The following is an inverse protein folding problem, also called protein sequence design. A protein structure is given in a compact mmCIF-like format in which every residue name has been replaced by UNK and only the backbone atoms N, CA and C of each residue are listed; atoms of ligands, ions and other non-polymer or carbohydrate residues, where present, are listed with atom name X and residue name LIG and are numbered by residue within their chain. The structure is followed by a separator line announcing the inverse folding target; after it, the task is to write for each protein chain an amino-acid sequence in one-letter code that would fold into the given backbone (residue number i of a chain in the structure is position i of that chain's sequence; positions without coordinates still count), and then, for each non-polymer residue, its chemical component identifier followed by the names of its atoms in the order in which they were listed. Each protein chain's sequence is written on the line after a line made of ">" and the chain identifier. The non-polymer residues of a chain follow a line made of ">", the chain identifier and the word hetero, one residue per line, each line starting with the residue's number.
data_IF_423016970990
#
_entry.id   IF_423016970990
#
_cell.length_a   1.000
_cell.length_b   1.000
_cell.length_c   1.000
_cell.angle_alpha   90.00
_cell.angle_beta   90.00
_cell.angle_gamma   90.00
#
_symmetry.space_group_name_H-M   'P 1'
#
loop_
_entity.id
_entity.type
_entity.pdbx_description
1 polymer ?
#
# COMPACT_ATOMS: atom_id res chain seq x y z
N UNK A 1 16.22 -27.23 -7.93
CA UNK A 1 16.97 -26.86 -6.89
C UNK A 1 15.95 -26.93 -5.73
N UNK A 2 14.96 -26.85 -6.13
CA UNK A 2 13.35 -27.39 -4.75
C UNK A 2 13.74 -28.12 -4.23
N UNK A 3 14.09 -29.38 -5.15
CA UNK A 3 14.38 -30.94 -4.75
C UNK A 3 15.53 -31.05 -3.86
N UNK A 4 16.41 -30.17 -3.79
CA UNK A 4 17.81 -30.57 -3.12
C UNK A 4 17.58 -29.67 -2.15
N UNK A 5 16.71 -28.80 -1.82
CA UNK A 5 16.29 -28.39 -0.61
C UNK A 5 15.80 -29.01 -0.30
N UNK A 6 14.27 -29.59 -0.30
CA UNK A 6 13.47 -31.04 0.87
C UNK A 6 14.75 -31.81 0.89
N UNK A 7 15.42 -32.24 0.10
CA UNK A 7 16.51 -33.43 0.26
C UNK A 7 17.49 -33.07 1.89
N UNK A 8 17.38 -31.80 1.25
CA UNK A 8 19.07 -31.53 2.73
C UNK A 8 17.42 -30.95 3.88
N UNK A 9 16.24 -30.48 3.97
CA UNK A 9 15.40 -30.84 5.34
C UNK A 9 15.50 -32.14 5.55
N UNK A 10 14.93 -33.24 4.54
CA UNK A 10 14.89 -34.24 5.13
C UNK A 10 15.92 -35.08 5.66
N UNK A 11 17.20 -34.59 5.40
CA UNK A 11 18.56 -35.19 6.15
C UNK A 11 18.68 -34.72 7.11
N UNK A 12 18.67 -33.18 7.80
CA UNK A 12 18.72 -32.57 8.86
C UNK A 12 17.75 -32.21 10.32
N UNK A 13 16.46 -33.18 9.51
CA UNK A 13 15.35 -33.42 10.51
C UNK A 13 15.75 -34.49 11.27
N UNK A 14 15.25 -34.26 12.85
CA UNK A 14 14.97 -35.47 13.42
C UNK A 14 14.13 -35.70 14.29
N UNK A 15 13.52 -37.31 13.91
CA UNK A 15 12.52 -37.78 14.08
C UNK A 15 12.50 -38.23 15.76
N UNK A 16 11.20 -37.55 16.36
CA UNK A 16 10.81 -38.09 18.03
C UNK A 16 10.03 -38.93 17.75
N UNK A 17 9.05 -39.33 17.25
CA UNK A 17 8.16 -40.82 17.33
C UNK A 17 7.76 -40.82 15.83
N UNK A 18 7.05 -42.11 15.26
CA UNK A 18 7.09 -42.52 14.00
C UNK A 18 5.61 -43.60 14.57
N UNK A 19 4.59 -43.20 14.19
CA UNK A 19 3.37 -44.51 14.33
C UNK A 19 2.71 -44.76 13.10
N UNK A 20 2.92 -45.72 12.48
CA UNK A 20 2.27 -45.81 10.79
C UNK A 20 2.33 -44.74 9.99
N UNK A 21 1.47 -43.89 9.40
CA UNK A 21 1.66 -43.45 8.61
C UNK A 21 2.26 -42.16 9.46
N UNK A 22 2.17 -41.85 10.21
CA UNK A 22 2.35 -40.29 10.94
C UNK A 22 3.93 -40.26 11.88
N UNK A 23 4.56 -39.45 11.13
CA UNK A 23 5.90 -39.07 11.88
C UNK A 23 5.40 -37.47 12.45
N UNK A 24 6.10 -37.34 13.34
CA UNK A 24 6.51 -36.06 14.48
C UNK A 24 8.32 -35.95 14.19
N UNK A 25 8.18 -35.03 13.67
CA UNK A 25 10.18 -34.57 13.26
C UNK A 25 9.95 -33.02 13.27
N UNK A 26 11.18 -33.15 14.44
CA UNK A 26 11.54 -31.57 14.09
C UNK A 26 12.75 -31.13 13.07
N UNK A 27 12.62 -29.56 12.68
CA UNK A 27 12.98 -28.99 11.58
C UNK A 27 13.85 -28.23 12.00
N UNK A 28 15.43 -28.10 12.03
CA UNK A 28 16.38 -27.07 12.55
C UNK A 28 15.61 -25.38 12.11
N UNK A 29 15.62 -24.52 12.91
CA UNK A 29 15.39 -23.20 12.12
C UNK A 29 16.45 -22.16 11.73
N UNK A 30 18.07 -22.55 12.51
CA UNK A 30 18.87 -21.62 12.66
C UNK A 30 19.25 -20.61 10.73
N UNK A 31 18.99 -21.60 9.82
CA UNK A 31 18.81 -21.07 8.54
C UNK A 31 17.73 -20.49 7.34
N UNK A 32 16.51 -21.72 8.40
CA UNK A 32 15.07 -21.44 7.75
C UNK A 32 14.40 -20.37 8.63
N UNK A 33 14.48 -20.04 9.72
CA UNK A 33 13.78 -18.92 10.15
C UNK A 33 14.32 -17.41 10.15
N UNK A 34 13.80 -16.42 10.09
CA UNK A 34 14.12 -15.57 10.08
C UNK A 34 14.53 -14.63 11.28
N UNK A 35 14.31 -15.33 12.44
CA UNK A 35 14.91 -14.97 13.54
C UNK A 35 16.02 -15.59 14.06
N UNK A 36 17.07 -14.74 14.47
CA UNK A 36 18.25 -15.40 14.78
C UNK A 36 18.25 -16.19 16.69
N UNK A 37 18.48 -17.09 16.70
CA UNK A 37 18.07 -18.04 18.25
C UNK A 37 18.96 -17.58 19.18
N UNK A 38 20.10 -16.67 18.77
CA UNK A 38 20.73 -16.35 19.75
C UNK A 38 20.43 -14.61 19.92
N UNK A 39 20.66 -13.82 19.69
CA UNK A 39 20.78 -12.74 18.92
C UNK A 39 18.89 -12.18 19.20
N UNK A 40 18.13 -13.00 18.67
CA UNK A 40 16.85 -12.01 18.27
C UNK A 40 16.48 -11.15 17.03
N UNK A 41 17.91 -11.01 16.66
CA UNK A 41 18.25 -10.11 15.27
C UNK A 41 16.92 -10.94 14.03
N UNK A 42 17.13 -9.48 13.37
CA UNK A 42 16.58 -10.63 11.88
C UNK A 42 17.35 -10.53 10.79
N UNK A 43 17.52 -11.98 10.64
CA UNK A 43 18.24 -12.57 9.61
C UNK A 43 17.78 -12.15 8.14
N UNK A 44 18.24 -11.26 7.33
CA UNK A 44 18.03 -11.46 5.75
C UNK A 44 18.47 -12.62 4.90
N UNK A 45 19.63 -13.04 5.28
CA UNK A 45 20.18 -14.11 4.88
C UNK A 45 19.30 -15.87 4.74
N UNK A 46 18.09 -15.51 6.03
CA UNK A 46 17.49 -16.76 5.71
C UNK A 46 16.42 -17.28 5.01
N UNK A 47 16.46 -18.42 4.50
CA UNK A 47 15.99 -19.27 3.38
C UNK A 47 14.40 -18.75 3.27
N UNK A 48 13.40 -18.31 4.74
CA UNK A 48 12.26 -17.59 4.81
C UNK A 48 11.90 -16.24 3.91
N UNK A 49 13.43 -15.50 4.39
CA UNK A 49 13.28 -14.13 3.87
C UNK A 49 14.24 -13.88 1.78
N UNK A 50 14.52 -14.99 1.52
CA UNK A 50 14.92 -14.67 0.35
C UNK A 50 14.03 -15.71 -0.32
N UNK A 51 13.44 -16.50 -0.42
CA UNK A 51 12.09 -17.09 -0.91
C UNK A 51 11.20 -15.96 -1.16
N UNK A 52 10.80 -15.01 0.19
CA UNK A 52 9.40 -14.22 0.00
C UNK A 52 9.89 -13.06 -0.92
N UNK A 53 10.92 -12.27 -1.05
CA UNK A 53 11.62 -11.58 -1.41
C UNK A 53 12.30 -12.13 -3.14
N UNK A 54 12.46 -13.01 -3.32
CA UNK A 54 13.23 -13.67 -4.21
C UNK A 54 11.94 -13.17 -5.85
N UNK A 55 12.63 -12.69 -6.30
CA UNK A 55 11.56 -12.75 -7.83
C UNK A 55 11.07 -13.84 -8.86
N UNK A 56 11.85 -14.92 -8.58
CA UNK A 56 11.76 -16.23 -9.10
C UNK A 56 10.65 -16.68 -9.08
N UNK A 57 9.88 -17.53 -9.98
CA UNK A 57 8.72 -18.13 -9.47
C UNK A 57 8.77 -19.78 -8.86
N UNK A 58 10.12 -19.91 -8.83
CA UNK A 58 10.38 -21.41 -8.61
C UNK A 58 10.96 -20.80 -7.10
N UNK A 59 10.83 -19.70 -6.81
CA UNK A 59 10.68 -19.85 -5.07
C UNK A 59 9.43 -20.34 -4.95
N UNK A 60 8.04 -19.64 -4.99
CA UNK A 60 6.76 -20.09 -4.19
C UNK A 60 6.56 -21.17 -4.70
N UNK A 61 7.12 -22.07 -5.70
CA UNK A 61 7.16 -23.27 -5.05
C UNK A 61 7.45 -23.81 -3.84
N UNK A 62 8.58 -23.00 -3.28
CA UNK A 62 9.42 -23.65 -2.13
C UNK A 62 8.28 -23.04 -0.67
N UNK A 63 7.52 -22.08 -0.91
CA UNK A 63 6.47 -21.23 -0.10
C UNK A 63 5.55 -22.89 0.81
N UNK A 64 5.20 -23.87 -0.20
CA UNK A 64 4.43 -25.25 0.66
C UNK A 64 5.10 -26.19 1.15
N UNK A 65 4.41 -26.39 2.29
CA UNK A 65 4.90 -27.42 3.20
C UNK A 65 5.74 -26.75 4.45
N UNK A 66 7.23 -27.09 4.35
CA UNK A 66 7.31 -26.92 5.82
C UNK A 66 7.87 -24.97 6.38
N UNK A 67 7.82 -24.40 5.50
CA UNK A 67 7.75 -22.60 4.97
C UNK A 67 6.27 -22.34 5.36
N UNK A 68 5.19 -23.06 4.75
CA UNK A 68 3.80 -22.21 5.24
C UNK A 68 3.35 -23.01 6.72
N UNK A 69 3.85 -23.86 6.96
CA UNK A 69 3.91 -24.56 8.74
C UNK A 69 4.27 -23.63 9.67
N UNK A 70 5.39 -23.35 9.05
CA UNK A 70 5.75 -22.30 10.17
C UNK A 70 5.49 -20.93 10.05
N UNK A 71 4.88 -20.54 8.90
CA UNK A 71 3.97 -19.14 8.64
C UNK A 71 3.07 -19.25 9.18
N UNK A 72 2.28 -20.19 9.30
CA UNK A 72 1.16 -20.41 10.49
C UNK A 72 1.33 -20.61 11.93
N UNK A 73 2.41 -21.29 12.07
CA UNK A 73 2.82 -20.73 13.44
C UNK A 73 3.17 -19.65 14.05
N UNK A 74 3.79 -18.44 13.44
CA UNK A 74 3.93 -17.36 13.53
C UNK A 74 2.43 -16.50 13.40
N UNK A 75 1.72 -16.82 12.77
CA UNK A 75 0.91 -16.03 12.30
C UNK A 75 -0.36 -16.16 13.45
N UNK A 76 -0.58 -17.78 14.22
CA UNK A 76 -1.45 -17.88 14.85
C UNK A 76 -0.86 -17.77 16.56
N UNK A 77 0.58 -17.74 16.55
CA UNK A 77 1.21 -17.11 17.79
C UNK A 77 1.32 -15.71 18.02
N UNK A 78 2.11 -14.77 17.32
CA UNK A 78 1.40 -13.42 17.90
C UNK A 78 1.22 -12.68 16.54
N UNK A 79 1.51 -12.82 15.25
CA UNK A 79 1.58 -11.80 14.33
C UNK A 79 -0.36 -11.65 14.08
N UNK A 80 -1.22 -12.68 14.14
CA UNK A 80 -2.44 -12.43 13.80
C UNK A 80 -3.08 -11.48 14.83
N UNK A 81 -2.35 -11.27 16.33
CA UNK A 81 -3.31 -10.30 16.75
C UNK A 81 -2.40 -9.02 17.27
N UNK A 82 -1.19 -8.86 16.38
CA UNK A 82 -0.77 -7.14 16.09
C UNK A 82 -1.21 -7.19 14.83
N UNK A 83 -1.39 -8.21 13.93
CA UNK A 83 -2.29 -7.37 12.53
C UNK A 83 -3.44 -6.95 12.75
N UNK A 84 -4.46 -7.30 13.47
CA UNK A 84 -5.76 -6.93 13.88
C UNK A 84 -6.03 -6.12 14.48
N UNK A 85 -5.01 -5.80 15.46
CA UNK A 85 -5.19 -4.62 16.24
C UNK A 85 -4.64 -3.67 15.28
N UNK A 86 -4.08 -3.88 14.92
CA UNK A 86 -3.28 -2.84 13.87
C UNK A 86 -4.38 -1.78 12.97
N UNK A 87 -5.04 -2.97 11.81
CA UNK A 87 -6.31 -3.25 11.90
C UNK A 87 -6.64 -2.35 12.54
N UNK A 88 -7.65 -2.76 13.90
CA UNK A 88 -8.43 -1.93 14.04
C UNK A 88 -8.30 -0.45 14.40
N UNK A 89 -6.88 0.02 14.89
CA UNK A 89 -6.71 1.27 14.94
C UNK A 89 -6.69 2.19 14.20
N UNK A 90 -6.04 1.34 12.77
CA UNK A 90 -6.22 2.34 11.36
C UNK A 90 -7.68 2.33 11.05
N UNK A 91 -8.77 1.59 11.19
CA UNK A 91 -9.92 1.58 10.92
C UNK A 91 -10.76 2.31 11.95
N UNK A 92 -10.54 2.44 12.86
CA UNK A 92 -10.67 3.67 13.81
C UNK A 92 -10.20 4.67 13.50
N UNK A 93 -9.28 4.94 13.16
CA UNK A 93 -8.72 6.90 12.55
C UNK A 93 -9.16 6.98 11.38
N UNK A 94 -9.22 5.91 10.42
CA UNK A 94 -9.97 6.44 9.31
C UNK A 94 -11.40 6.50 9.50
N UNK A 95 -12.37 6.12 9.63
CA UNK A 95 -13.58 6.31 10.78
C UNK A 95 -14.02 7.88 11.36
N UNK A 96 -12.54 7.79 12.19
CA UNK A 96 -12.68 9.34 12.36
C UNK A 96 -12.16 10.50 11.59
N UNK A 97 -11.40 10.28 10.98
CA UNK A 97 -10.67 11.30 9.90
C UNK A 97 -12.00 11.61 8.79
N UNK A 98 -12.69 10.44 8.49
CA UNK A 98 -13.94 10.79 7.55
C UNK A 98 -14.71 11.62 8.12
N UNK A 99 -15.07 11.04 9.31
CA UNK A 99 -16.08 11.87 9.88
C UNK A 99 -16.08 13.74 10.50
N UNK A 100 -14.58 13.64 10.79
CA UNK A 100 -13.85 15.11 11.03
C UNK A 100 -13.97 15.78 9.61
N UNK A 101 -13.92 14.84 8.32
CA UNK A 101 -13.96 15.79 7.09
C UNK A 101 -14.98 16.03 6.80
N UNK A 102 -15.95 15.35 6.64
CA UNK A 102 -17.28 15.71 6.18
C UNK A 102 -18.43 16.56 7.16
N UNK A 103 -17.96 16.64 8.49
CA UNK A 103 -18.37 17.60 9.45
C UNK A 103 -17.79 18.96 9.19
N UNK A 104 -16.72 18.89 7.87
CA UNK A 104 -16.38 20.69 7.77
C UNK A 104 -17.39 21.33 7.39
N UNK A 105 -17.58 22.71 7.92
CA UNK A 105 -18.35 23.38 7.38
C UNK A 105 -17.73 24.28 6.38
N UNK A 106 -18.61 24.03 5.27
CA UNK A 106 -17.79 24.75 4.13
C UNK A 106 -17.87 26.73 4.48
N UNK A 107 -16.78 27.50 3.67
CA UNK A 107 -17.19 28.66 3.68
C UNK A 107 -17.93 29.79 3.88
N UNK A 108 -18.66 29.80 4.95
CA UNK A 108 -20.08 31.08 4.84
C UNK A 108 -20.11 31.90 3.88
N UNK A 109 -21.15 31.61 2.84
CA UNK A 109 -21.39 32.76 2.08
C UNK A 109 -22.08 34.15 2.77
N UNK A 110 -21.79 35.07 2.15
CA UNK A 110 -22.15 35.88 2.59
C UNK A 110 -24.23 35.75 2.76
N UNK A 111 -24.33 36.03 4.92
CA UNK A 111 -25.26 36.71 4.72
C UNK A 111 -25.87 37.36 4.88
N UNK A 112 -26.62 37.48 3.42
CA UNK A 112 -27.91 38.67 3.07
C UNK A 112 -28.82 38.43 3.98
N UNK A 113 -28.27 39.39 4.92
CA UNK A 113 -29.60 39.95 6.18
C UNK A 113 -30.60 41.27 5.16
N UNK A 114 -32.00 40.24 5.04
CA UNK A 114 -32.94 40.37 4.59
C UNK A 114 -33.12 41.15 5.60
N UNK A 115 -33.08 42.58 5.45
CA UNK A 115 -34.21 43.99 6.31
C UNK A 115 -34.83 43.54 5.77
N UNK A 116 -35.91 43.38 6.91
CA UNK A 116 -37.29 44.10 6.63
C UNK A 116 -37.28 45.34 6.24
N UNK A 117 -37.94 45.72 4.94
CA UNK A 117 -37.78 47.01 4.54
C UNK A 117 -39.07 47.13 5.25
N UNK A 118 -39.73 47.45 6.19
CA UNK A 118 -40.87 48.09 6.64
C UNK A 118 -41.61 49.52 5.29
N UNK A 119 -42.50 48.71 4.74
CA UNK A 119 -43.57 50.37 3.94
C UNK A 119 -43.63 51.32 5.25
N UNK A 120 -43.29 52.47 5.41
CA UNK A 120 -44.06 53.47 4.29
C UNK A 120 -43.78 54.56 4.37
N UNK A 121 -43.86 56.17 3.70
CA UNK A 121 -44.59 56.77 3.03
C UNK A 121 -44.22 57.49 1.81
N UNK A 122 -44.93 58.40 0.92
CA UNK A 122 -45.05 58.85 -0.26
C UNK A 122 -44.23 60.64 -0.08
N UNK A 123 -43.37 61.00 -0.91
CA UNK A 123 -43.33 61.86 -1.31
C UNK A 123 -42.38 62.47 -2.53
N UNK A 124 -42.91 63.11 -3.76
CA UNK A 124 -42.50 63.20 -4.61
C UNK A 124 -41.39 64.06 -4.93
N UNK A 125 -40.06 64.12 -5.02
CA UNK A 125 -39.50 65.12 -6.24
C UNK A 125 -38.05 64.21 -6.70
N UNK A 126 -37.61 64.71 -7.73
CA UNK A 126 -36.43 64.77 -8.47
C UNK A 126 -34.96 63.87 -8.56
N UNK A 127 -35.17 63.11 -9.62
CA UNK A 127 -33.91 63.48 -10.28
C UNK A 127 -32.28 63.03 -9.55
N UNK A 128 -31.75 62.31 -8.98
CA UNK A 128 -30.34 61.79 -9.38
C UNK A 128 -29.75 61.12 -9.27
N UNK A 129 -29.33 60.58 -10.59
CA UNK A 129 -28.42 58.84 -10.74
C UNK A 129 -27.18 59.14 -9.96
N UNK A 130 -27.27 58.84 -8.87
CA UNK A 130 -25.91 57.96 -8.12
C UNK A 130 -26.81 56.87 -7.96
N UNK A 131 -25.33 55.76 -7.94
CA UNK A 131 -25.38 54.43 -7.78
C UNK A 131 -25.54 54.54 -6.22
N UNK A 132 -26.35 53.88 -5.33
CA UNK A 132 -26.12 53.56 -3.74
C UNK A 132 -25.41 52.53 -4.06
N UNK A 133 -24.28 52.36 -3.30
CA UNK A 133 -23.33 50.99 -3.49
C UNK A 133 -23.00 51.07 -1.83
N UNK A 134 -24.46 50.43 -0.93
CA UNK A 134 -24.66 49.65 -0.03
C UNK A 134 -24.79 48.59 -0.18
N UNK A 135 -23.77 47.76 -0.54
CA UNK A 135 -23.70 46.12 -0.35
C UNK A 135 -22.31 45.82 0.57
N UNK A 136 -21.91 46.28 1.70
CA UNK A 136 -21.20 45.26 2.98
C UNK A 136 -20.80 44.06 2.44
N UNK A 137 -19.90 43.96 1.49
CA UNK A 137 -19.02 42.20 1.33
C UNK A 137 -18.46 42.43 2.66
N UNK A 138 -19.63 41.42 3.39
CA UNK A 138 -19.22 40.65 4.47
C UNK A 138 -17.83 40.09 4.49
N UNK A 139 -16.51 41.06 4.77
CA UNK A 139 -15.43 39.87 4.58
C UNK A 139 -15.51 38.59 5.22
N UNK A 140 -15.46 37.34 4.48
CA UNK A 140 -15.57 36.37 5.20
C UNK A 140 -14.53 35.76 6.74
N UNK A 141 -14.94 35.01 7.91
CA UNK A 141 -13.46 35.34 8.58
C UNK A 141 -12.72 34.48 8.33
N UNK A 142 -11.72 34.51 8.04
CA UNK A 142 -10.44 34.19 7.67
C UNK A 142 -10.37 32.65 8.86
N UNK A 143 -10.70 32.92 10.28
CA UNK A 143 -10.51 32.16 11.37
C UNK A 143 -11.72 31.57 11.16
N UNK A 144 -13.03 31.56 10.15
CA UNK A 144 -14.28 30.57 11.00
C UNK A 144 -14.23 29.34 10.95
N UNK A 145 -12.84 28.58 10.40
CA UNK A 145 -12.88 27.31 10.90
C UNK A 145 -12.46 27.33 12.81
N UNK A 146 -12.02 28.24 13.40
CA UNK A 146 -11.97 28.49 14.94
C UNK A 146 -13.47 28.23 15.46
N UNK A 147 -14.64 28.59 15.00
CA UNK A 147 -15.99 29.34 15.40
C UNK A 147 -16.60 28.21 16.39
N UNK A 148 -16.58 27.96 17.73
CA UNK A 148 -17.16 26.57 18.44
C UNK A 148 -18.58 27.21 18.82
N UNK A 149 -19.37 27.75 17.89
CA UNK A 149 -20.57 28.21 18.59
C UNK A 149 -21.94 27.22 18.32
N UNK A 150 -21.54 26.33 17.44
CA UNK A 150 -22.68 25.29 16.76
C UNK A 150 -22.05 24.20 17.77
N UNK A 151 -22.94 22.80 18.12
CA UNK A 151 -22.56 21.71 18.80
C UNK A 151 -21.79 20.84 17.51
N UNK A 152 -22.47 21.20 16.32
CA UNK A 152 -21.48 20.72 15.04
C UNK A 152 -19.80 20.82 15.12
N UNK A 153 -20.16 21.96 15.56
CA UNK A 153 -18.33 22.68 15.43
C UNK A 153 -17.59 22.08 16.91
N UNK A 154 -18.32 21.68 18.10
CA UNK A 154 -17.30 21.02 19.48
C UNK A 154 -17.19 19.75 18.70
N UNK A 155 -18.01 19.20 18.39
CA UNK A 155 -17.70 17.63 18.12
C UNK A 155 -16.25 17.19 17.07
N UNK A 156 -16.48 18.54 15.51
CA UNK A 156 -15.71 18.57 14.82
C UNK A 156 -14.23 18.87 15.58
N UNK A 157 -14.39 19.73 16.06
CA UNK A 157 -12.88 19.65 17.37
C UNK A 157 -12.53 18.93 18.02
N UNK A 158 -12.89 18.33 19.09
CA UNK A 158 -13.05 16.58 19.38
C UNK A 158 -12.25 15.69 18.58
N UNK A 159 -13.09 15.37 17.24
CA UNK A 159 -12.50 14.61 16.17
C UNK A 159 -11.06 15.15 15.42
N UNK A 160 -11.15 16.57 15.36
CA UNK A 160 -9.31 16.85 14.60
C UNK A 160 -8.71 16.57 15.26
N UNK A 161 -9.01 16.65 17.12
CA UNK A 161 -7.80 16.64 17.89
C UNK A 161 -7.60 15.52 18.26
N UNK A 162 -8.26 14.26 18.15
CA UNK A 162 -8.35 12.95 18.23
C UNK A 162 -7.55 12.51 17.17
N UNK A 163 -7.93 12.69 15.63
CA UNK A 163 -7.18 12.02 14.89
C UNK A 163 -5.69 12.92 14.88
N UNK A 164 -5.28 14.30 14.88
CA UNK A 164 -3.94 14.95 15.03
C UNK A 164 -3.33 14.11 16.22
N UNK A 165 -3.67 13.36 17.63
CA UNK A 165 -3.60 12.74 18.42
C UNK A 165 -2.89 11.59 17.30
N UNK A 166 -4.03 10.80 16.80
CA UNK A 166 -3.39 9.79 16.15
C UNK A 166 -2.45 9.43 15.32
N UNK A 167 -2.71 10.60 14.52
CA UNK A 167 -1.44 10.52 13.45
C UNK A 167 0.21 10.93 14.10
N UNK A 168 -0.13 11.88 15.21
CA UNK A 168 1.45 11.85 16.53
C UNK A 168 1.71 10.50 17.04
N UNK A 169 0.84 9.76 17.47
CA UNK A 169 1.05 8.85 18.13
C UNK A 169 2.00 7.74 16.57
N UNK A 170 1.27 7.69 15.49
CA UNK A 170 1.78 6.76 14.40
C UNK A 170 3.13 7.39 14.12
N UNK A 171 3.42 8.71 13.53
CA UNK A 171 4.30 9.08 13.56
C UNK A 171 5.79 8.31 14.88
N UNK A 172 5.35 8.48 16.26
CA UNK A 172 6.37 8.64 17.48
C UNK A 172 6.22 7.26 17.42
N UNK A 173 5.52 6.19 16.98
CA UNK A 173 5.90 4.78 16.74
C UNK A 173 6.56 4.21 15.54
N UNK A 174 6.66 4.97 14.50
CA UNK A 174 7.28 4.95 13.44
C UNK A 174 8.82 5.28 13.70
N UNK A 175 9.07 6.71 14.79
CA UNK A 175 10.51 6.91 15.01
C UNK A 175 11.01 6.31 16.19
N UNK A 176 10.21 5.18 17.01
CA UNK A 176 10.42 4.44 17.55
C UNK A 176 10.84 2.97 16.61
N UNK A 177 10.63 2.78 15.96
CA UNK A 177 10.63 1.54 14.95
C UNK A 177 11.94 1.71 14.02
N UNK A 178 12.23 3.19 13.66
CA UNK A 178 13.53 3.41 13.14
C UNK A 178 14.48 3.42 13.93
N UNK A 179 14.03 4.08 15.16
CA UNK A 179 15.49 3.53 16.50
C UNK A 179 15.57 2.39 16.50
N UNK A 180 15.05 1.41 16.82
CA UNK A 180 15.55 -0.01 17.51
C UNK A 180 15.71 -0.74 15.84
N UNK A 181 15.27 -0.48 14.67
CA UNK A 181 15.94 -1.31 13.63
C UNK A 181 17.06 -0.52 12.48
N UNK A 182 17.36 0.80 13.07
CA UNK A 182 18.10 1.72 12.16
C UNK A 182 17.38 2.27 10.57
N UNK A 183 18.05 3.56 10.64
CA UNK A 183 17.30 4.18 9.88
C UNK A 183 17.47 3.54 8.24
N UNK A 184 18.65 3.08 8.39
CA UNK A 184 18.84 2.29 6.25
C UNK A 184 17.54 0.68 6.51
N UNK A 185 17.81 0.24 7.42
CA UNK A 185 16.72 -1.29 7.46
C UNK A 185 15.27 -0.37 7.49
N UNK A 186 15.05 0.26 8.27
CA UNK A 186 13.35 0.72 8.30
C UNK A 186 13.26 1.20 6.96
N UNK A 187 14.23 2.50 6.26
CA UNK A 187 13.79 2.61 4.74
C UNK A 187 13.58 1.83 3.97
N UNK A 188 14.54 0.92 3.88
CA UNK A 188 14.14 -0.38 2.78
C UNK A 188 12.78 -1.42 3.20
N UNK A 189 12.41 -1.51 4.67
CA UNK A 189 11.55 -2.10 4.99
C UNK A 189 10.27 -1.52 3.97
N UNK A 190 10.24 0.28 4.61
CA UNK A 190 9.31 1.10 4.27
C UNK A 190 9.11 0.78 2.52
N UNK A 191 9.85 1.15 2.08
CA UNK A 191 9.63 0.65 0.49
C UNK A 191 9.58 -1.08 -0.41
N UNK A 192 8.94 -1.56 0.61
CA UNK A 192 8.38 -2.89 0.53
C UNK A 192 7.05 -2.74 0.46
N UNK A 193 6.42 -1.77 1.25
CA UNK A 193 4.96 -1.65 1.50
C UNK A 193 4.52 -0.01 1.36
N UNK A 194 4.98 0.47 -0.22
CA UNK A 194 4.32 2.02 -0.25
C UNK A 194 3.46 2.54 0.04
N UNK A 195 2.14 1.92 0.12
CA UNK A 195 0.93 2.08 0.80
C UNK A 195 1.38 2.94 2.64
N UNK A 196 2.43 2.13 3.31
CA UNK A 196 2.79 2.25 4.24
C UNK A 196 3.34 3.69 4.46
N UNK A 197 4.21 4.14 3.57
CA UNK A 197 4.42 5.34 3.56
C UNK A 197 3.68 6.41 2.23
N UNK A 198 2.55 6.43 1.86
CA UNK A 198 1.77 7.25 1.94
C UNK A 198 0.72 7.14 3.30
N UNK A 199 0.23 6.58 4.00
CA UNK A 199 0.03 6.73 5.67
C UNK A 199 1.13 7.46 6.18
N UNK A 200 2.20 7.17 6.42
CA UNK A 200 3.23 8.33 7.01
C UNK A 200 3.32 9.75 6.13
N UNK A 201 3.47 9.78 5.50
CA UNK A 201 3.03 11.42 4.64
C UNK A 201 2.20 12.34 5.40
N UNK A 202 0.79 11.09 4.65
CA UNK A 202 -0.44 11.56 5.23
C UNK A 202 -0.59 12.33 6.64
N UNK A 203 0.14 11.26 7.76
CA UNK A 203 0.05 11.60 9.22
C UNK A 203 1.10 13.28 9.22
N UNK A 204 2.12 13.05 8.71
CA UNK A 204 3.09 14.55 8.70
C UNK A 204 1.82 15.80 8.10
N UNK A 205 0.91 15.41 6.97
CA UNK A 205 0.55 16.45 6.68
C UNK A 205 -0.29 17.26 7.62
N UNK A 206 -1.48 16.09 8.44
CA UNK A 206 -2.17 15.92 9.42
C UNK A 206 -1.40 17.26 10.27
N UNK A 207 -0.37 16.77 10.72
CA UNK A 207 0.34 17.83 11.87
C UNK A 207 1.02 18.87 11.47
N UNK A 208 1.25 19.04 9.90
CA UNK A 208 1.12 20.49 9.42
C UNK A 208 -0.56 21.57 9.69
N UNK A 209 -1.22 20.84 9.21
CA UNK A 209 -2.83 21.58 9.45
C UNK A 209 -2.73 22.20 10.86
N UNK A 210 -2.63 22.07 12.06
CA UNK A 210 -2.36 22.38 13.35
C UNK A 210 -2.00 23.26 13.42
N UNK A 211 -0.59 23.78 12.62
CA UNK A 211 -0.11 25.17 12.65
C UNK A 211 -0.56 26.21 11.71
N UNK A 212 -1.17 24.96 10.04
CA UNK A 212 -2.16 26.01 9.47
C UNK A 212 -3.70 26.54 10.17
N UNK A 213 -3.77 26.03 10.99
CA UNK A 213 -5.37 26.72 11.96
C UNK A 213 -4.97 27.65 12.80
N UNK A 214 -3.77 27.74 13.29
CA UNK A 214 -3.31 29.22 14.09
C UNK A 214 -3.03 30.12 13.47
N UNK A 215 -2.74 30.00 12.08
CA UNK A 215 -2.05 31.09 11.30
C UNK A 215 -3.45 32.01 10.32
N UNK A 216 -4.64 31.04 10.35
CA UNK A 216 -6.28 30.90 9.81
C UNK A 216 -5.71 31.29 8.37
N UNK A 217 -5.47 30.09 7.80
CA UNK A 217 -4.92 29.95 6.64
C UNK A 217 -5.90 28.98 5.94
N UNK A 218 -6.64 29.27 5.77
CA UNK A 218 -8.60 28.21 5.20
C UNK A 218 -8.26 27.28 4.11
N UNK A 219 -7.37 28.19 2.84
CA UNK A 219 -6.91 27.43 1.93
C UNK A 219 -5.80 26.57 1.69
N UNK A 220 -4.86 26.88 2.71
CA UNK A 220 -3.78 26.10 2.93
C UNK A 220 -4.45 24.50 3.32
N UNK A 221 -5.16 24.63 4.71
CA UNK A 221 -5.52 23.49 5.67
C UNK A 221 -6.62 23.04 4.65
N UNK A 222 -7.32 23.48 3.48
CA UNK A 222 -8.05 22.85 2.54
C UNK A 222 -7.42 22.14 1.53
N UNK A 223 -6.50 22.37 1.09
CA UNK A 223 -5.44 22.11 -0.29
C UNK A 223 -4.93 20.50 1.03
N UNK A 224 -4.88 20.76 2.12
CA UNK A 224 -3.53 19.94 2.91
C UNK A 224 -4.74 18.74 2.98
N UNK A 225 -5.77 19.23 3.61
CA UNK A 225 -7.13 18.15 3.79
C UNK A 225 -7.26 17.06 2.90
N UNK A 226 -7.29 17.65 1.35
CA UNK A 226 -7.66 16.97 0.38
C UNK A 226 -6.16 15.85 0.65
N UNK A 227 -4.98 16.37 0.37
CA UNK A 227 -4.15 15.15 -0.20
C UNK A 227 -3.95 14.31 1.27
N UNK A 228 -4.46 14.46 2.83
CA UNK A 228 -4.31 13.41 3.68
C UNK A 228 -5.34 12.61 3.40
N UNK A 229 -6.89 12.89 2.80
CA UNK A 229 -7.94 11.38 2.88
C UNK A 229 -7.15 11.32 1.50
N UNK A 230 -6.64 11.43 0.30
CA UNK A 230 -6.49 10.88 -0.79
C UNK A 230 -5.02 9.62 -0.59
N UNK A 231 -4.41 10.18 0.18
CA UNK A 231 -3.19 9.29 0.86
C UNK A 231 -3.18 8.70 1.63
N UNK A 232 -4.31 8.65 2.66
CA UNK A 232 -4.70 7.70 3.62
C UNK A 232 -5.58 6.72 2.95
N UNK A 233 -6.37 6.45 2.39
CA UNK A 233 -7.42 5.67 1.54
C UNK A 233 -6.83 4.24 1.51
N UNK A 234 -4.98 4.49 0.25
CA UNK A 234 -4.59 3.61 -0.42
C UNK A 234 -3.98 2.69 0.69
N UNK A 235 -3.74 3.21 1.59
CA UNK A 235 -3.19 2.30 3.47
C UNK A 235 -4.35 1.07 3.32
N UNK A 236 -5.68 1.30 3.40
CA UNK A 236 -6.73 0.11 3.48
C UNK A 236 -6.14 -1.27 2.55
N UNK A 237 -5.72 -1.02 1.41
CA UNK A 237 -5.37 -1.95 0.41
C UNK A 237 -4.08 -2.42 0.92
N UNK A 238 -3.46 -1.90 2.04
CA UNK A 238 -2.34 -2.92 2.96
C UNK A 238 -2.87 -4.62 3.63
N UNK A 239 -4.00 -3.71 4.11
CA UNK A 239 -4.67 -4.69 4.93
C UNK A 239 -5.35 -6.17 4.20
N UNK A 240 -6.10 -5.75 3.07
CA UNK A 240 -6.68 -6.22 2.04
C UNK A 240 -5.59 -7.23 1.39
N UNK A 241 -4.51 -7.48 1.38
CA UNK A 241 -3.41 -7.72 0.49
C UNK A 241 -3.14 -8.91 1.50
N UNK A 242 -3.95 -9.43 2.80
CA UNK A 242 -3.38 -10.70 3.19
C UNK A 242 -4.54 -11.72 3.32
N UNK A 243 -5.58 -11.55 2.81
CA UNK A 243 -6.35 -12.41 2.13
C UNK A 243 -6.33 -12.89 1.61
N UNK A 244 -6.75 -14.36 1.28
CA UNK A 244 -6.21 -14.96 0.27
C UNK A 244 -7.16 -15.05 -1.50
N UNK A 245 -8.12 -14.35 -1.03
CA UNK A 245 -9.17 -13.47 -2.01
C UNK A 245 -8.78 -12.33 -3.19
N UNK A 246 -8.29 -11.60 -1.66
CA UNK A 246 -8.16 -10.18 -2.33
C UNK A 246 -6.68 -9.74 -2.55
N UNK A 247 -6.21 -10.45 -1.97
CA UNK A 247 -4.12 -10.59 -1.79
C UNK A 247 -3.55 -10.19 -3.27
N UNK A 248 -4.11 -11.08 -4.27
CA UNK A 248 -3.39 -11.03 -5.44
C UNK A 248 -3.98 -10.22 -6.02
N UNK A 249 -5.39 -9.58 -6.50
CA UNK A 249 -5.97 -8.56 -7.04
C UNK A 249 -5.25 -7.51 -6.52
N UNK A 250 -5.36 -6.94 -5.28
CA UNK A 250 -4.26 -6.06 -5.05
C UNK A 250 -2.83 -5.14 -5.14
N UNK A 251 -2.07 -6.63 -5.13
CA UNK A 251 -0.58 -7.19 -6.49
C UNK A 251 -0.68 -6.38 -7.61
N UNK A 252 -1.87 -6.77 -8.43
CA UNK A 252 -2.41 -6.46 -10.05
C UNK A 252 -2.31 -5.03 -10.41
N UNK A 253 -3.27 -4.59 -9.21
CA UNK A 253 -3.38 -2.90 -9.60
C UNK A 253 -2.51 -2.17 -8.77
N UNK A 254 -1.53 -2.79 -8.18
CA UNK A 254 -0.09 -1.93 -8.15
C UNK A 254 0.94 -1.80 -8.93
N UNK A 255 0.93 -3.09 -9.56
CA UNK A 255 1.82 -3.57 -10.64
C UNK A 255 1.07 -3.01 -12.31
N UNK A 256 0.13 -2.76 -12.28
CA UNK A 256 -0.91 -2.23 -13.40
C UNK A 256 -0.45 -1.06 -13.58
N UNK A 257 -0.75 -0.42 -12.28
CA UNK A 257 -0.60 1.44 -12.36
C UNK A 257 0.75 1.62 -12.20
N UNK A 258 1.96 1.05 -11.43
CA UNK A 258 3.34 1.17 -11.50
C UNK A 258 3.82 1.17 -12.82
N UNK A 259 3.33 -0.06 -13.35
CA UNK A 259 4.61 -0.22 -14.70
C UNK A 259 3.76 -0.45 -16.01
N UNK A 260 2.36 -0.27 -16.27
CA UNK A 260 1.77 -0.65 -17.12
C UNK A 260 1.48 1.00 -17.31
N UNK A 261 0.45 1.53 -16.71
CA UNK A 261 0.02 2.35 -16.77
C UNK A 261 0.84 3.81 -17.32
N UNK A 262 1.99 3.84 -16.17
CA UNK A 262 2.92 4.54 -16.54
C UNK A 262 3.63 4.68 -17.89
N UNK A 263 3.89 3.89 -18.51
CA UNK A 263 4.22 3.61 -19.92
C UNK A 263 2.87 3.94 -20.74
N UNK A 264 1.70 3.93 -20.61
CA UNK A 264 0.73 4.43 -21.09
C UNK A 264 0.12 5.92 -21.31
N UNK A 265 0.53 6.40 -19.78
CA UNK A 265 0.01 7.89 -19.92
C UNK A 265 1.43 8.48 -20.45
N UNK A 266 2.57 7.90 -20.45
CA UNK A 266 3.62 8.60 -21.13
C UNK A 266 3.49 9.24 -22.65
N UNK A 267 3.25 7.59 -23.56
CA UNK A 267 2.68 7.72 -24.89
C UNK A 267 1.55 8.78 -24.76
N UNK A 268 0.61 8.97 -23.93
CA UNK A 268 -1.03 9.61 -24.27
C UNK A 268 -0.34 11.07 -24.17
N UNK A 269 0.41 11.39 -22.46
CA UNK A 269 0.58 12.75 -22.59
C UNK A 269 1.32 13.60 -23.51
N UNK A 270 2.08 12.56 -24.49
CA UNK A 270 2.16 13.22 -26.14
C UNK A 270 1.61 13.57 -26.88
N UNK A 271 0.40 13.04 -27.41
CA UNK A 271 -0.22 12.98 -27.81
C UNK A 271 -1.49 13.96 -27.08
N UNK A 272 -2.02 14.37 -26.57
CA UNK A 272 -2.68 15.26 -25.16
C UNK A 272 -1.97 16.86 -25.79
N UNK A 273 -0.51 16.97 -25.21
CA UNK A 273 0.10 17.96 -25.60
C UNK A 273 0.63 17.97 -26.65
N UNK A 274 0.26 17.43 -28.19
CA UNK A 274 0.53 18.44 -29.23
C UNK A 274 -0.77 18.41 -29.46
N UNK A 275 -1.93 17.82 -28.81
CA UNK A 275 -3.54 18.20 -29.57
C UNK A 275 -3.16 19.77 -28.77
N UNK A 276 -3.33 19.88 -27.63
CA UNK A 276 -3.57 21.28 -26.56
C UNK A 276 -3.34 22.06 -27.40
N UNK A 277 -1.77 22.55 -27.92
CA UNK A 277 -0.92 23.53 -28.62
C UNK A 277 -2.01 23.52 -29.73
N UNK A 278 -2.17 22.46 -30.67
CA UNK A 278 -3.05 23.19 -32.04
C UNK A 278 -4.04 23.82 -31.42
N UNK A 279 -4.69 23.94 -30.23
CA UNK A 279 -6.38 23.73 -29.72
C UNK A 279 -6.23 25.06 -29.48
N UNK A 280 -5.21 25.25 -28.28
CA UNK A 280 -4.87 26.80 -27.87
C UNK A 280 -5.15 27.71 -29.11
N UNK A 281 -4.04 27.49 -30.17
CA UNK A 281 -3.84 28.62 -31.14
C UNK A 281 -5.43 28.70 -31.68
N UNK A 282 -5.96 27.68 -32.26
CA UNK A 282 -7.18 27.83 -32.45
C UNK A 282 -8.32 28.46 -31.79
N UNK A 283 -8.22 28.32 -30.39
CA UNK A 283 -9.09 29.28 -29.69
C UNK A 283 -8.81 30.39 -29.28
N UNK A 284 -7.42 31.03 -29.90
CA UNK A 284 -6.69 32.32 -29.80
C UNK A 284 -7.74 33.54 -30.83
N UNK A 285 -8.71 32.86 -31.45
CA UNK A 285 -9.77 33.92 -32.40
C UNK A 285 -11.13 33.67 -31.61
N UNK A 286 -11.35 32.90 -30.77
CA UNK A 286 -12.67 32.59 -29.88
C UNK A 286 -13.16 34.43 -29.40
N UNK A 287 -14.39 34.27 -29.65
CA UNK A 287 -15.07 35.61 -29.69
C UNK A 287 -16.52 35.04 -29.00
N UNK A 288 -16.61 35.25 -27.89
CA UNK A 288 -18.37 34.80 -27.18
C UNK A 288 -18.20 35.50 -25.57
N UNK A 289 -19.26 35.86 -24.85
CA UNK A 289 -19.26 36.55 -23.64
C UNK A 289 -19.04 35.37 -22.85
N UNK A 290 -18.54 33.82 -22.79
CA UNK A 290 -18.47 33.05 -21.64
C UNK A 290 -16.80 32.66 -21.89
N UNK A 291 -15.81 32.70 -20.65
CA UNK A 291 -14.45 31.80 -20.91
C UNK A 291 -14.44 30.83 -21.88
N UNK A 292 -13.33 30.82 -22.60
CA UNK A 292 -12.97 29.64 -23.45
C UNK A 292 -11.95 28.66 -22.64
N UNK A 293 -12.69 26.91 -22.56
CA UNK A 293 -11.83 26.21 -22.06
C UNK A 293 -10.05 25.90 -22.32
N UNK A 294 -9.41 26.48 -23.18
CA UNK A 294 -8.30 26.46 -23.72
C UNK A 294 -7.69 28.40 -23.80
N UNK A 295 -8.13 29.01 -22.77
CA UNK A 295 -7.53 30.33 -22.85
C UNK A 295 -6.33 30.20 -22.16
N UNK A 296 -6.11 29.36 -21.15
CA UNK A 296 -4.71 29.08 -20.94
C UNK A 296 -3.95 27.86 -21.48
N UNK A 297 -1.94 27.45 -21.66
CA UNK A 297 -1.56 26.51 -22.28
C UNK A 297 -1.88 25.31 -21.44
N UNK A 298 -2.25 25.36 -20.01
CA UNK A 298 -2.40 24.45 -18.63
C UNK A 298 -3.84 23.66 -18.79
N UNK A 299 -4.63 24.96 -18.91
CA UNK A 299 -6.20 24.87 -18.83
C UNK A 299 -6.45 24.06 -20.39
N UNK A 300 -5.96 24.25 -21.42
CA UNK A 300 -5.97 23.80 -22.54
C UNK A 300 -5.46 22.11 -22.85
N UNK A 301 -4.60 22.00 -21.81
CA UNK A 301 -4.05 20.43 -21.50
C UNK A 301 -5.23 19.58 -20.58
N UNK A 302 -5.79 20.22 -19.85
CA UNK A 302 -6.88 19.93 -19.06
C UNK A 302 -7.76 19.82 -19.67
N UNK A 303 -8.74 20.33 -20.92
CA UNK A 303 -9.48 20.58 -21.18
C UNK A 303 -9.31 19.36 -22.42
N UNK A 304 -8.25 18.89 -23.06
CA UNK A 304 -8.12 18.18 -23.71
C UNK A 304 -8.69 16.50 -22.84
N UNK A 305 -8.21 16.64 -21.62
CA UNK A 305 -7.97 15.74 -21.03
C UNK A 305 -9.67 15.03 -21.12
N UNK A 306 -9.80 16.29 -20.50
CA UNK A 306 -11.55 16.09 -19.95
C UNK A 306 -12.01 15.51 -21.65
N UNK A 307 -12.03 16.30 -22.43
CA UNK A 307 -12.39 15.80 -23.94
C UNK A 307 -12.12 14.29 -24.16
N UNK A 308 -10.89 13.98 -23.49
CA UNK A 308 -10.54 12.03 -24.07
C UNK A 308 -11.37 11.18 -23.28
N UNK A 309 -11.63 11.91 -21.82
CA UNK A 309 -13.11 11.35 -21.59
C UNK A 309 -14.42 10.70 -21.60
N UNK A 310 -14.88 11.52 -23.06
CA UNK A 310 -15.83 11.46 -23.70
C UNK A 310 -17.12 12.85 -23.00
N UNK A 311 -16.54 13.76 -22.31
CA UNK A 311 -16.91 15.05 -21.56
C UNK A 311 -16.61 16.46 -22.98
N UNK A 312 -17.15 16.22 -23.66
CA UNK A 312 -17.04 17.38 -24.75
C UNK A 312 -18.52 17.94 -25.37
N UNK A 313 -19.61 18.17 -24.83
CA UNK A 313 -20.70 18.59 -24.85
C UNK A 313 -20.46 20.64 -25.07
N UNK A 314 -19.67 20.85 -23.76
CA UNK A 314 -19.78 22.13 -24.27
C UNK A 314 -18.78 23.01 -24.41
N UNK A 315 -17.33 21.71 -24.69
CA UNK A 315 -16.50 22.40 -25.64
C UNK A 315 -16.46 22.49 -27.21
N UNK A 316 -17.51 21.32 -27.34
CA UNK A 316 -17.93 21.30 -28.82
C UNK A 316 -18.65 22.57 -29.24
N UNK A 317 -19.96 23.48 -28.59
CA UNK A 317 -20.56 24.34 -28.68
C UNK A 317 -19.53 25.37 -29.14
N UNK A 318 -18.50 25.60 -28.36
CA UNK A 318 -17.75 26.54 -28.25
C UNK A 318 -16.57 26.76 -29.33
N UNK A 319 -16.97 25.56 -30.56
CA UNK A 319 -15.93 25.47 -31.90
C UNK A 319 -16.69 26.27 -32.51
N UNK A 320 -17.86 27.05 -32.74
CA UNK A 320 -18.93 27.47 -33.40
C UNK A 320 -18.64 28.91 -32.83
N UNK A 321 -17.97 29.39 -32.11
CA UNK A 321 -17.03 30.56 -31.64
C UNK A 321 -15.64 31.09 -32.25
N UNK A 322 -15.62 30.34 -32.76
CA UNK A 322 -14.28 30.07 -33.19
C UNK A 322 -14.19 30.49 -35.14
N UNK A 323 -13.49 31.81 -35.53
CA UNK A 323 -13.28 31.27 -37.08
C UNK A 323 -12.79 30.63 -37.48
N UNK A 324 -12.37 29.37 -36.87
CA UNK A 324 -11.51 28.13 -37.45
C UNK A 324 -12.44 26.94 -37.41
N UNK A 325 -14.06 27.02 -37.21
CA UNK A 325 -14.81 25.82 -36.77
C UNK A 325 -14.58 24.84 -37.45
N UNK A 326 -14.28 24.76 -38.82
CA UNK A 326 -13.92 23.53 -39.67
C UNK A 326 -12.84 22.65 -39.34
N UNK A 327 -11.57 23.55 -39.14
CA UNK A 327 -10.63 22.76 -38.53
C UNK A 327 -10.67 22.12 -36.99
N UNK A 328 -11.11 22.66 -36.16
CA UNK A 328 -11.44 22.32 -34.76
C UNK A 328 -12.26 20.56 -35.08
N UNK A 329 -13.44 21.05 -35.56
CA UNK A 329 -14.36 19.81 -36.19
C UNK A 329 -13.34 18.87 -36.87
N UNK A 330 -12.44 19.01 -37.45
CA UNK A 330 -11.99 17.72 -38.38
C UNK A 330 -10.74 17.22 -36.91
N UNK A 331 -10.15 17.97 -36.77
CA UNK A 331 -9.31 17.76 -35.55
C UNK A 331 -10.02 17.39 -34.30
N UNK A 332 -11.24 17.50 -34.22
CA UNK A 332 -11.78 16.49 -32.83
C UNK A 332 -12.10 15.09 -33.53
N UNK A 333 -12.60 15.08 -34.63
CA UNK A 333 -12.53 13.68 -35.09
C UNK A 333 -11.44 13.00 -34.86
N UNK A 334 -10.56 13.30 -35.81
CA UNK A 334 -8.93 12.95 -35.75
C UNK A 334 -8.49 12.60 -34.37
N UNK A 335 -8.23 13.63 -33.02
CA UNK A 335 -8.42 13.05 -31.76
C UNK A 335 -9.40 12.38 -31.28
N UNK A 336 -10.10 12.26 -31.24
CA UNK A 336 -11.38 11.49 -30.96
C UNK A 336 -10.90 9.60 -30.97
N UNK A 337 -10.74 9.29 -32.57
CA UNK A 337 -10.53 8.40 -33.25
C UNK A 337 -9.05 7.60 -32.56
N UNK A 338 -8.27 8.63 -32.67
CA UNK A 338 -6.65 8.10 -32.01
C UNK A 338 -6.82 8.05 -30.43
N UNK A 339 -7.42 8.75 -29.82
CA UNK A 339 -7.16 8.27 -28.37
C UNK A 339 -8.41 6.98 -28.43
N UNK A 340 -9.14 6.67 -28.90
CA UNK A 340 -9.74 5.90 -28.77
C UNK A 340 -9.55 4.43 -29.00
N UNK A 341 -8.42 4.76 -30.04
CA UNK A 341 -7.22 3.46 -30.68
C UNK A 341 -6.49 3.44 -29.82
N UNK A 342 -5.69 4.38 -29.49
CA UNK A 342 -4.59 4.08 -28.41
C UNK A 342 -5.25 3.58 -26.62
N UNK A 343 -6.56 4.47 -26.43
CA UNK A 343 -6.93 4.02 -24.65
C UNK A 343 -7.40 2.54 -24.81
N UNK A 344 -8.19 1.87 -25.89
CA UNK A 344 -8.57 0.51 -26.35
C UNK A 344 -7.53 -0.25 -25.97
N UNK A 345 -7.13 -0.06 -27.73
CA UNK A 345 -5.67 -1.37 -27.69
C UNK A 345 -4.48 -1.28 -27.18
N UNK A 346 -4.05 -0.56 -26.63
CA UNK A 346 -3.14 -0.51 -25.65
C UNK A 346 -2.80 -0.70 -24.40
N UNK A 347 -3.94 -0.20 -23.67
CA UNK A 347 -4.28 -0.61 -21.91
C UNK A 347 -4.73 -2.28 -22.11
N UNK A 348 -5.60 -2.20 -22.63
CA UNK A 348 -6.69 -3.82 -22.59
C UNK A 348 -5.25 -5.06 -22.77
N UNK A 349 -4.20 -4.85 -24.15
CA UNK A 349 -3.35 -5.65 -24.08
C UNK A 349 -2.30 -5.54 -22.84
N UNK A 350 -1.98 -4.24 -22.47
CA UNK A 350 -0.66 -4.58 -21.09
C UNK A 350 -1.56 -5.43 -19.90
N UNK A 351 -2.05 -4.70 -19.58
CA UNK A 351 -3.46 -5.32 -18.33
C UNK A 351 -3.95 -6.39 -18.46
N UNK A 352 -4.42 -6.45 -19.48
CA UNK A 352 -4.53 -8.38 -20.09
C UNK A 352 -3.42 -9.65 -19.88
N UNK A 353 -2.33 -8.72 -20.07
CA UNK A 353 -1.32 -9.80 -20.18
C UNK A 353 -0.88 -10.15 -18.53
N UNK A 354 -0.70 -8.72 -17.78
CA UNK A 354 -0.51 -8.57 -16.38
C UNK A 354 -1.45 -9.42 -15.54
N UNK A 355 -2.49 -9.46 -16.01
CA UNK A 355 -3.81 -10.27 -15.13
C UNK A 355 -3.34 -11.58 -15.57
N UNK A 356 -3.35 -12.37 -16.67
CA UNK A 356 -3.07 -13.49 -17.31
C UNK A 356 -1.62 -14.45 -16.54
N UNK A 357 -0.66 -13.64 -16.80
CA UNK A 357 1.02 -13.83 -15.51
C UNK A 357 0.76 -13.74 -14.15
N UNK A 358 -0.37 -13.23 -13.69
CA UNK A 358 -0.32 -12.89 -11.96
C UNK A 358 -1.63 -14.26 -11.76
N UNK A 359 -2.41 -14.38 -12.35
CA UNK A 359 -3.59 -15.22 -12.42
C UNK A 359 -3.25 -16.36 -12.28
N UNK A 360 -2.16 -16.85 -13.43
CA UNK A 360 -1.63 -18.11 -13.46
C UNK A 360 -0.80 -18.75 -11.78
N UNK A 361 0.03 -17.49 -11.13
CA UNK A 361 0.75 -17.80 -10.03
C UNK A 361 -0.03 -18.60 -9.09
N UNK A 362 -0.25 -19.56 -9.01
CA UNK A 362 -1.56 -20.65 -8.30
C UNK A 362 -0.75 -20.38 -6.31
N UNK A 363 -0.33 -19.83 -5.85
CA UNK A 363 0.72 -19.56 -4.94
C UNK A 363 1.06 -18.04 -4.60
N UNK A 364 0.63 -16.90 -5.38
CA UNK A 364 0.94 -15.64 -5.23
C UNK A 364 0.37 -14.77 -3.87
N UNK A 365 -0.76 -15.18 -3.21
CA UNK A 365 -1.83 -14.91 -2.58
C UNK A 365 -0.77 -15.08 -0.83
N UNK A 366 -0.15 -17.01 -0.56
CA UNK A 366 0.73 -17.34 0.08
C UNK A 366 2.16 -16.28 0.23
N UNK A 367 2.62 -15.85 -1.10
CA UNK A 367 3.44 -14.89 -0.83
C UNK A 367 3.28 -14.02 -0.08
N UNK A 368 2.26 -12.95 -0.60
CA UNK A 368 1.95 -11.54 0.39
C UNK A 368 1.24 -11.95 1.46
N UNK A 369 0.75 -12.90 1.95
CA UNK A 369 0.67 -13.26 3.37
C UNK A 369 2.15 -13.57 3.98
N UNK A 370 3.16 -14.24 3.64
CA UNK A 370 4.13 -14.54 4.16
C UNK A 370 5.07 -12.69 4.78
N UNK A 371 4.92 -11.95 3.39
CA UNK A 371 5.51 -10.42 3.31
C UNK A 371 5.04 -10.22 4.47
N UNK A 372 3.59 -9.88 4.75
CA UNK A 372 2.69 -9.29 5.63
C UNK A 372 3.36 -9.71 6.96
N UNK A 373 2.91 -11.00 6.84
CA UNK A 373 4.57 -11.79 8.38
C UNK A 373 5.41 -11.15 8.55
N UNK A 374 6.36 -11.44 7.45
CA UNK A 374 7.37 -10.67 7.70
C UNK A 374 7.79 -9.11 8.16
N UNK A 375 6.89 -8.69 7.63
CA UNK A 375 7.00 -6.91 8.03
C UNK A 375 6.23 -6.44 9.44
N UNK A 376 5.58 -7.46 9.61
CA UNK A 376 4.63 -7.31 11.26
C UNK A 376 6.02 -7.99 12.46
N UNK A 377 6.51 -8.54 11.85
CA UNK A 377 7.83 -9.50 12.54
C UNK A 377 8.87 -8.89 12.75
N UNK A 378 9.49 -7.98 11.51
CA UNK A 378 9.95 -6.51 11.56
C UNK A 378 9.92 -5.66 12.74
N UNK A 379 8.96 -5.30 12.89
CA UNK A 379 8.28 -4.45 13.54
C UNK A 379 8.34 -4.06 15.04
N UNK A 380 8.70 -5.44 15.54
CA UNK A 380 8.49 -5.62 16.58
C UNK A 380 9.97 -5.86 16.99
N UNK A 381 10.47 -5.52 18.53
CA UNK A 381 11.98 -5.69 19.00
C UNK A 381 12.42 -6.94 19.23
N UNK A 382 13.92 -7.01 19.31
CA UNK A 382 14.70 -8.01 19.08
C UNK A 382 14.98 -8.89 20.68
N UNK A 383 14.69 -8.70 21.41
CA UNK A 383 14.21 -9.32 22.76
C UNK A 383 12.98 -10.04 22.40
N UNK A 384 11.95 -9.60 21.81
CA UNK A 384 10.31 -9.65 22.21
C UNK A 384 10.05 -10.93 20.79
N UNK A 385 10.88 -11.08 20.08
CA UNK A 385 11.51 -11.95 18.68
C UNK A 385 11.90 -12.58 19.08
N UNK A 386 12.95 -13.04 19.94
CA UNK A 386 13.38 -14.14 20.82
C UNK A 386 12.55 -15.18 21.73
N UNK A 387 11.95 -14.44 22.39
CA UNK A 387 10.58 -14.65 23.05
C UNK A 387 9.61 -15.07 22.27
N UNK A 388 9.32 -14.76 21.12
CA UNK A 388 8.12 -15.23 20.58
C UNK A 388 8.56 -16.62 19.86
N UNK A 389 9.87 -16.79 18.93
CA UNK A 389 10.69 -17.63 19.12
C UNK A 389 10.36 -19.03 19.93
N UNK A 390 11.16 -18.82 20.89
CA UNK A 390 10.59 -20.07 21.86
C UNK A 390 8.87 -20.82 22.02
N UNK A 391 7.67 -19.63 22.01
CA UNK A 391 6.70 -20.06 21.80
C UNK A 391 6.32 -20.87 20.54
N UNK A 392 6.78 -20.84 19.62
CA UNK A 392 6.77 -22.04 18.49
C UNK A 392 7.59 -22.47 17.97
N UNK A 393 8.76 -22.99 19.07
CA UNK A 393 10.17 -23.74 18.54
C UNK A 393 10.23 -24.44 19.94
N UNK A 394 10.66 -25.72 19.98
CA UNK A 394 11.67 -26.65 20.81
C UNK A 394 13.05 -26.67 20.72
N UNK A 395 13.02 -26.93 21.95
CA UNK A 395 14.72 -27.34 21.77
C UNK A 395 15.57 -28.43 21.04
N UNK A 396 16.38 -28.76 20.56
CA UNK A 396 16.44 -30.63 20.04
C UNK A 396 17.39 -31.20 20.35
N UNK A 397 17.78 -32.60 20.58
CA UNK A 397 19.29 -33.11 21.07
C UNK A 397 20.26 -32.55 21.22
N UNK A 398 20.94 -31.57 20.31
CA UNK A 398 21.32 -30.46 19.79
C UNK A 398 21.46 -29.40 20.11
N UNK A 399 20.36 -28.64 21.00
CA UNK A 399 20.11 -27.58 22.02
C UNK A 399 19.73 -26.90 20.78
N UNK A 400 20.25 -27.03 19.60
CA UNK A 400 19.47 -26.13 18.91
C UNK A 400 17.80 -25.94 18.57
N UNK A 401 16.96 -24.50 17.95
CA UNK A 401 15.50 -24.66 18.07
C UNK A 401 15.18 -25.34 16.92
N UNK A 402 13.93 -25.59 17.13
CA UNK A 402 13.41 -26.31 15.93
C UNK A 402 12.03 -26.49 15.64
N UNK A 403 11.21 -26.42 15.05
CA UNK A 403 9.94 -26.03 14.46
C UNK A 403 9.49 -27.81 14.86
N UNK A 404 8.34 -28.50 15.25
CA UNK A 404 8.14 -29.65 15.39
C UNK A 404 6.87 -29.65 14.89
N UNK A 405 6.64 -30.61 13.75
CA UNK A 405 5.67 -30.75 13.09
C UNK A 405 5.06 -32.17 13.22
N UNK A 406 4.07 -32.70 12.91
CA UNK A 406 2.96 -33.71 12.78
C UNK A 406 2.81 -34.09 11.02
N UNK A 407 3.67 -34.87 10.46
CA UNK A 407 3.62 -34.84 9.09
C UNK A 407 2.58 -36.39 8.71
N UNK A 408 1.88 -36.57 7.67
CA UNK A 408 1.14 -37.56 7.35
C UNK A 408 1.94 -38.10 5.56
N UNK A 409 2.53 -39.52 5.96
CA UNK A 409 3.19 -39.39 4.87
C UNK A 409 2.18 -40.68 3.92
N UNK A 410 2.08 -40.51 2.83
CA UNK A 410 2.31 -41.54 2.05
C UNK A 410 2.52 -42.94 1.65
N UNK A 411 2.79 -43.60 1.17
CA UNK A 411 3.47 -44.98 1.43
C UNK A 411 4.67 -45.20 0.35
N UNK A 412 4.47 -44.48 -0.39
CA UNK A 412 6.11 -44.38 -1.37
C UNK A 412 6.79 -43.03 -0.49
N UNK A 413 6.56 -42.13 -0.19
CA UNK A 413 7.57 -40.86 1.14
C UNK A 413 8.10 -42.28 2.11
N UNK A 414 7.12 -42.69 3.03
CA UNK A 414 7.37 -43.71 3.59
C UNK A 414 8.78 -44.75 3.16
N UNK A 415 8.79 -45.52 2.29
CA UNK A 415 9.44 -46.28 1.71
C UNK A 415 10.72 -45.24 1.33
N UNK A 416 10.88 -44.17 0.97
CA UNK A 416 12.11 -43.38 0.67
C UNK A 416 12.72 -42.89 2.06
N UNK A 417 11.42 -42.83 3.28
CA UNK A 417 12.40 -42.07 4.58
C UNK A 417 12.96 -43.44 5.36
N UNK A 418 12.37 -44.87 4.96
CA UNK A 418 13.48 -45.87 5.46
C UNK A 418 14.63 -45.92 4.69
N UNK A 419 14.39 -45.99 2.87
CA UNK A 419 15.66 -46.33 2.97
C UNK A 419 16.53 -44.88 3.21
N UNK A 420 16.26 -43.98 3.52
CA UNK A 420 17.31 -43.06 4.05
C UNK A 420 17.92 -43.39 5.21
N UNK A 421 17.01 -43.50 6.40
CA UNK A 421 17.34 -44.16 7.57
C UNK A 421 18.40 -45.00 7.17
N UNK A 422 18.28 -46.27 6.84
CA UNK A 422 19.12 -47.42 6.64
C UNK A 422 20.33 -46.95 6.18
N UNK A 423 20.00 -46.26 5.13
CA UNK A 423 21.64 -45.57 4.31
C UNK A 423 22.34 -44.59 5.63
N UNK A 424 21.57 -44.22 6.48
CA UNK A 424 22.41 -43.27 8.04
C UNK A 424 23.11 -44.01 8.84
N UNK A 425 22.13 -45.02 9.04
CA UNK A 425 23.05 -46.67 9.79
C UNK A 425 24.12 -47.10 9.33
N UNK A 426 24.08 -47.01 8.15
CA UNK A 426 25.05 -47.89 7.26
C UNK A 426 26.57 -46.69 7.16
N UNK A 427 25.85 -45.41 6.74
CA UNK A 427 26.99 -44.67 7.23
C UNK A 427 27.66 -44.42 8.11
N UNK A 428 27.13 -44.17 9.21
CA UNK A 428 27.47 -44.12 11.06
C UNK A 428 28.60 -45.28 11.07
N UNK A 429 28.06 -46.34 10.90
CA UNK A 429 28.87 -47.65 10.99
C UNK A 429 29.90 -48.00 10.45
N UNK A 430 30.60 -47.01 8.93
CA UNK A 430 31.38 -47.05 7.99
C UNK A 430 32.43 -46.17 8.56
N UNK A 431 31.87 -45.47 8.53
CA UNK A 431 32.66 -44.29 9.68
C UNK A 431 33.65 -44.35 10.32
N UNK A 432 32.37 -45.22 11.68
CA UNK A 432 33.21 -45.86 12.65
C UNK A 432 34.03 -47.20 12.65
N UNK A 433 33.82 -47.84 11.57
CA UNK A 433 34.90 -48.78 11.49
C UNK A 433 36.11 -48.26 10.60
N UNK A 434 35.98 -46.80 9.51
CA UNK A 434 36.98 -46.28 9.76
C UNK A 434 38.02 -45.52 10.44
N UNK A 435 37.07 -44.79 11.44
CA UNK A 435 38.17 -44.10 12.66
C UNK A 435 38.61 -45.76 13.20
N UNK A 436 38.20 -46.67 13.45
CA UNK A 436 38.97 -47.61 14.22
C UNK A 436 40.12 -48.04 13.12
N UNK A 437 39.83 -48.29 12.52
CA UNK A 437 41.24 -48.61 11.21
C UNK A 437 42.43 -47.54 11.30
N UNK A 438 41.79 -46.03 11.33
CA UNK A 438 42.93 -44.98 11.37
C UNK A 438 43.83 -45.12 12.99
N UNK A 439 42.94 -45.26 13.96
CA UNK A 439 43.37 -45.47 15.81
C UNK A 439 44.54 -46.66 15.11
N UNK A 440 43.73 -47.64 14.67
CA UNK A 440 45.09 -49.04 14.82
C UNK A 440 46.28 -48.23 13.87
N UNK A 441 45.72 -48.01 13.11
CA UNK A 441 47.44 -47.38 11.96
C UNK A 441 48.41 -46.37 13.25
N UNK A 442 47.69 -45.70 13.39
CA UNK A 442 48.16 -44.52 14.18
C UNK A 442 48.93 -45.06 15.43
N UNK A 443 48.10 -46.31 16.56
CA UNK A 443 48.93 -47.17 17.28
C UNK A 443 50.28 -47.76 16.97
N UNK A 444 50.26 -48.27 15.54
CA UNK A 444 51.15 -48.96 15.18
C UNK A 444 52.35 -48.45 14.27
N UNK A 445 52.49 -47.05 14.64
CA UNK A 445 53.59 -45.94 13.83
C UNK A 445 53.94 -45.37 15.40
N UNK A 446 54.03 -45.36 16.45
CA UNK A 446 54.48 -44.70 17.38
C UNK A 446 54.69 -46.15 18.40
#
# INVERSE_FOLDING_TARGET
>A
MKDIYFHILKLQREIYWELGNITCAAYPLDDIDTIDSNTGEINKLSVLNLVVYGEKIDHLDMLSGLLADLLNAKWNKFVKFRFFRQFATFFVYFILSLSCFVMRPGPMGPKVNKHHINHINHHPFTTTKTPVVLGNISHINPCYLLENNATSNQVRFILEALTAAGGLIYILDAVREAQFLGYHIFTQNMMTVPSRVLFMCSCCIMMIMVPLRFTCSHQGEDISAVFVMLTTAPYFLFFCRGFRLVGPFVVMIYKMILTDLLCFVTIYIVFVLGFAQAYYVIFLSYKADKPSFFDDPIQSVLAMFIMSLSEFGDIYEQFHHTHHQNIAKVFFIMYMALVALLLINMLIAMMGKTYQDIAERKNEWMRQWARIVLVVERGVPPHICLEQQRNYSQAMADGRRALVLRLEHNETEKEELRCIAEMRTSNVEQRARRKKRLAEKKAKTT
#
